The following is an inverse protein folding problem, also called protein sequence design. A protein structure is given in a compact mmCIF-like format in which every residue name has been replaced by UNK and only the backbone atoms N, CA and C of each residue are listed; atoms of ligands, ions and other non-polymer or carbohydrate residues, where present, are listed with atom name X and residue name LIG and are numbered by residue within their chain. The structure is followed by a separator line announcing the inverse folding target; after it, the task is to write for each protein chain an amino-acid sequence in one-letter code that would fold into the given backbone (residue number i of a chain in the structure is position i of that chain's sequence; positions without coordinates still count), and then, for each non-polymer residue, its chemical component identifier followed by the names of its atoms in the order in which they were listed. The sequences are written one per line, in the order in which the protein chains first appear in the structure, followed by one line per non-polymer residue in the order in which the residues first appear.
data_IF_708220308508
#
_entry.id   IF_708220308508
#
_cell.length_a   1.000
_cell.length_b   1.000
_cell.length_c   1.000
_cell.angle_alpha   90.00
_cell.angle_beta   90.00
_cell.angle_gamma   90.00
#
_symmetry.space_group_name_H-M   'P 1'
#
loop_
_entity.id
_entity.type
_entity.pdbx_description
1 polymer ?
#
# COMPACT_ATOMS: atom_id res chain seq x y z
N UNK A 1 15.03 6.95 7.96
CA UNK A 1 15.01 5.29 7.04
C UNK A 1 16.50 5.49 6.61
N UNK A 2 17.22 6.43 5.48
CA UNK A 2 18.87 6.58 5.34
C UNK A 2 19.58 5.80 6.26
N UNK A 3 20.16 6.63 7.57
CA UNK A 3 20.63 6.23 8.56
C UNK A 3 20.58 4.75 8.89
N UNK A 4 18.92 4.47 8.88
CA UNK A 4 18.93 3.24 9.27
C UNK A 4 19.14 2.13 8.33
N UNK A 5 18.90 2.04 6.89
CA UNK A 5 19.43 1.06 6.06
C UNK A 5 21.22 0.95 5.48
N UNK A 6 21.57 2.27 6.06
CA UNK A 6 23.05 2.21 5.87
C UNK A 6 23.66 1.63 6.84
N UNK A 7 23.54 2.04 8.22
CA UNK A 7 24.08 1.36 9.30
C UNK A 7 23.99 0.55 9.56
N UNK A 8 22.55 -0.01 9.66
CA UNK A 8 22.56 -1.14 10.60
C UNK A 8 21.94 -2.43 9.74
N UNK A 9 21.60 -2.17 8.09
CA UNK A 9 21.42 -3.49 7.12
C UNK A 9 22.50 -3.47 6.32
N UNK A 10 23.27 -2.66 6.20
CA UNK A 10 24.30 -2.50 4.92
C UNK A 10 24.40 -2.00 3.36
N UNK A 11 23.35 -1.40 3.15
CA UNK A 11 22.80 -0.86 1.87
C UNK A 11 23.80 0.67 1.70
N UNK A 12 25.08 0.81 0.49
CA UNK A 12 25.62 1.41 0.77
C UNK A 12 25.19 2.81 0.17
N UNK A 13 25.81 4.18 0.65
CA UNK A 13 25.30 5.71 0.13
C UNK A 13 25.20 6.18 -1.28
N UNK A 14 26.23 5.07 -1.98
CA UNK A 14 26.49 5.11 -3.36
C UNK A 14 25.01 4.18 -4.10
N UNK A 15 24.98 3.39 -3.19
CA UNK A 15 23.95 2.50 -4.09
C UNK A 15 22.31 3.07 -3.76
N UNK A 16 22.36 4.61 -3.54
CA UNK A 16 20.76 4.79 -3.43
C UNK A 16 20.34 6.02 -4.12
N UNK A 17 19.75 6.08 -4.31
CA UNK A 17 18.79 7.32 -5.11
C UNK A 17 17.63 8.00 -3.71
N UNK A 18 18.00 9.05 -4.00
CA UNK A 18 17.34 10.01 -2.72
C UNK A 18 16.58 11.19 -3.07
N UNK A 19 15.59 11.20 -2.81
CA UNK A 19 14.36 12.55 -3.70
C UNK A 19 14.01 13.26 -2.65
N UNK A 20 14.08 14.67 -2.25
CA UNK A 20 13.58 15.46 -0.97
C UNK A 20 13.28 17.02 -1.55
N UNK A 21 12.43 17.41 -1.40
CA UNK A 21 12.03 19.03 -1.84
C UNK A 21 12.38 20.07 -1.17
N UNK A 22 13.08 19.62 -0.12
CA UNK A 22 14.66 20.78 -0.03
C UNK A 22 15.68 21.03 -0.42
N UNK A 23 16.37 19.95 -1.18
CA UNK A 23 17.53 19.80 -2.07
C UNK A 23 18.08 20.67 -3.34
N UNK A 24 18.82 21.27 -3.46
CA UNK A 24 19.19 22.50 -4.41
C UNK A 24 19.54 22.11 -5.82
N UNK A 25 19.78 20.90 -5.71
CA UNK A 25 19.85 19.81 -7.10
C UNK A 25 18.43 19.27 -7.80
N UNK A 26 18.07 19.80 -8.99
CA UNK A 26 17.15 19.50 -9.12
C UNK A 26 16.28 17.97 -9.97
N UNK A 27 17.70 17.43 -10.52
CA UNK A 27 17.96 16.13 -10.70
C UNK A 27 17.34 15.27 -8.79
N UNK A 28 17.68 16.03 -8.14
CA UNK A 28 17.47 15.48 -6.34
C UNK A 28 15.84 15.62 -5.99
N UNK A 29 15.45 16.79 -6.60
CA UNK A 29 13.86 17.15 -6.62
C UNK A 29 12.72 16.18 -6.56
N UNK A 30 11.77 15.62 -5.87
CA UNK A 30 10.86 14.50 -6.30
C UNK A 30 9.82 15.24 -7.04
N UNK A 31 10.19 15.25 -8.27
CA UNK A 31 9.18 15.98 -9.65
C UNK A 31 8.58 14.07 -9.81
N UNK A 32 7.75 14.11 -10.73
CA UNK A 32 6.84 13.04 -11.52
C UNK A 32 8.01 12.57 -12.30
N UNK A 33 8.88 13.11 -13.20
CA UNK A 33 9.63 12.64 -13.88
C UNK A 33 11.04 11.77 -13.32
N UNK A 34 11.54 13.03 -12.12
CA UNK A 34 12.77 12.16 -11.50
C UNK A 34 12.05 11.10 -10.67
N UNK A 35 10.86 10.39 -9.96
CA UNK A 35 10.47 9.72 -9.49
C UNK A 35 10.65 8.67 -9.97
N UNK A 36 9.94 8.43 -11.37
CA UNK A 36 9.51 7.69 -12.17
C UNK A 36 10.79 7.13 -12.93
N UNK A 37 11.79 8.16 -13.10
CA UNK A 37 13.48 7.51 -13.77
C UNK A 37 14.13 7.00 -12.23
N UNK A 38 13.93 7.28 -10.91
CA UNK A 38 14.54 6.91 -10.12
C UNK A 38 13.81 5.37 -9.52
N UNK A 39 12.53 4.92 -9.83
CA UNK A 39 11.72 3.68 -10.33
C UNK A 39 12.25 2.73 -11.11
N UNK A 40 12.30 3.25 -12.28
CA UNK A 40 13.21 2.20 -13.42
C UNK A 40 14.41 2.10 -13.02
N UNK A 41 15.65 3.12 -12.20
CA UNK A 41 16.99 2.91 -11.96
C UNK A 41 17.14 1.32 -10.99
N UNK A 42 16.03 1.89 -10.17
CA UNK A 42 15.84 0.70 -8.81
C UNK A 42 15.93 -0.86 -9.25
N UNK A 43 15.22 -0.80 -10.70
CA UNK A 43 14.85 -2.41 -11.11
C UNK A 43 15.72 -2.61 -12.16
N UNK A 44 16.15 -1.49 -12.58
CA UNK A 44 17.21 -1.73 -14.22
C UNK A 44 17.98 -3.09 -13.56
N UNK A 45 18.07 -4.15 -13.94
CA UNK A 45 19.26 -5.54 -13.63
C UNK A 45 19.20 -5.97 -12.91
N UNK A 46 18.03 -5.72 -12.18
CA UNK A 46 17.70 -6.49 -10.82
C UNK A 46 18.16 -7.94 -11.46
N UNK A 47 19.23 -9.11 -10.40
CA UNK A 47 19.44 -9.96 -10.36
C UNK A 47 18.23 -11.17 -9.20
N UNK A 48 18.14 -12.47 -9.41
CA UNK A 48 17.86 -13.08 -8.53
C UNK A 48 18.89 -12.78 -7.01
N UNK A 49 18.35 -13.14 -6.11
CA UNK A 49 19.02 -12.83 -4.41
C UNK A 49 19.40 -11.29 -4.11
N UNK A 50 19.32 -10.45 -5.09
CA UNK A 50 19.25 -8.69 -4.83
C UNK A 50 17.76 -8.31 -4.22
N UNK A 51 18.55 -7.52 -2.94
CA UNK A 51 17.53 -6.88 -2.24
C UNK A 51 17.44 -5.58 -2.54
N UNK A 52 16.06 -5.14 -2.95
CA UNK A 52 15.82 -3.68 -3.39
C UNK A 52 15.21 -2.90 -2.41
N UNK A 53 14.69 -1.82 -1.75
CA UNK A 53 14.18 -1.14 -0.61
C UNK A 53 13.95 -0.03 -1.19
N UNK A 54 12.16 0.77 -1.43
CA UNK A 54 11.52 1.89 -1.68
C UNK A 54 10.77 2.29 -0.70
N UNK A 55 11.28 3.35 -0.20
CA UNK A 55 10.88 4.44 0.78
C UNK A 55 9.95 5.44 -0.24
N UNK A 56 8.95 5.33 0.23
CA UNK A 56 7.70 6.98 0.09
C UNK A 56 7.18 7.61 0.83
N UNK A 57 7.55 8.55 1.31
CA UNK A 57 6.76 9.74 2.51
C UNK A 57 6.23 11.27 1.93
N UNK A 58 5.08 11.08 1.88
CA UNK A 58 4.44 12.11 1.08
C UNK A 58 2.88 12.17 1.19
N UNK A 59 2.21 13.16 0.11
CA UNK A 59 1.09 13.17 0.03
C UNK A 59 0.69 11.72 -0.99
N UNK A 60 -0.62 10.81 -0.64
CA UNK A 60 -1.29 9.94 -1.18
C UNK A 60 -2.31 10.29 -1.12
N UNK A 61 -3.72 9.61 -2.10
CA UNK A 61 -4.66 10.04 -2.54
C UNK A 61 -5.52 8.87 -3.25
N UNK A 62 -6.74 8.94 -3.31
CA UNK A 62 -7.20 8.35 -4.81
C UNK A 62 -7.71 9.21 -6.08
N UNK A 63 -7.85 8.42 -6.90
CA UNK A 63 -8.21 8.96 -8.04
C UNK A 63 -9.03 7.84 -8.79
N UNK A 64 -9.99 8.38 -9.72
CA UNK A 64 -11.17 7.13 -10.42
C UNK A 64 -10.96 6.17 -10.84
N UNK A 65 -10.98 4.43 -10.64
CA UNK A 65 -9.89 3.72 -11.66
C UNK A 65 -10.89 3.88 -12.98
N UNK A 66 -10.33 3.86 -13.81
CA UNK A 66 -10.56 3.46 -15.55
C UNK A 66 -10.30 1.78 -15.96
N UNK A 67 -9.83 1.20 -15.46
CA UNK A 67 -9.07 -0.13 -15.62
C UNK A 67 -10.68 -1.20 -15.06
N UNK A 68 -10.49 -1.29 -13.84
CA UNK A 68 -11.55 -1.93 -13.09
C UNK A 68 -11.02 -3.12 -12.86
N UNK A 69 -9.67 -2.68 -11.70
CA UNK A 69 -9.13 -3.52 -11.21
C UNK A 69 -9.38 -3.35 -9.76
N UNK A 70 -9.85 -1.98 -9.25
CA UNK A 70 -9.75 -1.89 -7.71
C UNK A 70 -12.19 -2.60 -7.55
N UNK A 71 -12.07 -2.76 -6.04
CA UNK A 71 -13.19 -3.29 -5.52
C UNK A 71 -14.02 -1.89 -5.06
N UNK A 72 -13.32 -0.74 -5.32
CA UNK A 72 -14.22 0.61 -4.56
C UNK A 72 -14.15 1.52 -5.89
N UNK A 73 -14.01 1.47 -7.20
CA UNK A 73 -13.66 2.14 -8.06
C UNK A 73 -13.11 3.45 -8.21
N UNK A 74 -11.70 3.41 -7.34
CA UNK A 74 -10.67 4.21 -7.08
C UNK A 74 -8.83 3.54 -7.33
N UNK A 75 -8.23 3.95 -8.08
CA UNK A 75 -6.77 3.64 -7.58
C UNK A 75 -6.59 4.38 -6.28
N UNK A 76 -5.15 4.14 -5.84
CA UNK A 76 -4.64 4.47 -5.23
C UNK A 76 -3.16 5.51 -5.57
N UNK A 77 -2.84 6.99 -5.36
CA UNK A 77 -2.11 7.41 -5.71
C UNK A 77 -0.69 8.25 -4.98
N UNK A 78 0.26 8.64 -5.54
CA UNK A 78 1.33 9.16 -4.74
C UNK A 78 1.40 10.81 -5.77
N UNK A 79 1.34 12.34 -4.74
CA UNK A 79 1.75 13.35 -5.81
C UNK A 79 3.45 13.58 -5.47
N UNK A 80 3.74 13.59 -6.67
CA UNK A 80 5.14 14.39 -7.14
C UNK A 80 4.68 15.76 -6.74
N UNK A 81 6.03 16.54 -6.38
CA UNK A 81 6.14 17.98 -5.84
C UNK A 81 5.35 18.60 -6.84
N UNK A 82 5.36 18.79 -8.45
CA UNK A 82 4.99 19.20 -9.67
C UNK A 82 3.63 18.49 -9.80
N UNK A 83 2.74 17.85 -9.32
CA UNK A 83 1.71 17.05 -9.32
C UNK A 83 0.55 18.16 -10.15
N UNK A 84 0.57 19.54 -9.52
CA UNK A 84 -0.20 20.10 -9.83
C UNK A 84 -0.37 20.54 -11.85
N UNK A 85 1.14 20.67 -12.49
CA UNK A 85 1.43 20.40 -13.50
C UNK A 85 0.96 18.88 -14.04
N UNK A 86 2.13 18.29 -13.68
CA UNK A 86 1.83 16.55 -14.34
C UNK A 86 1.05 15.91 -13.63
N UNK A 87 0.25 16.06 -12.98
CA UNK A 87 -0.64 15.11 -12.36
C UNK A 87 -0.08 13.89 -11.33
N UNK A 88 -0.42 13.18 -10.57
CA UNK A 88 -0.03 11.85 -9.73
C UNK A 88 0.22 11.01 -10.20
N UNK A 89 0.79 10.15 -9.76
CA UNK A 89 1.58 8.60 -10.10
C UNK A 89 0.34 7.44 -9.57
N UNK A 90 -0.15 6.89 -10.29
CA UNK A 90 -1.07 5.87 -9.97
C UNK A 90 -0.53 4.53 -9.50
N UNK A 91 -1.04 3.87 -8.46
CA UNK A 91 -0.25 2.08 -8.53
C UNK A 91 -0.27 1.39 -9.38
N UNK A 92 -0.92 1.74 -10.38
CA UNK A 92 -0.90 0.76 -11.33
C UNK A 92 0.39 1.50 -12.25
N UNK A 93 0.47 2.30 -12.34
CA UNK A 93 2.17 3.02 -13.11
C UNK A 93 3.21 2.51 -12.29
N UNK A 94 2.92 2.53 -10.93
CA UNK A 94 4.26 2.09 -10.05
C UNK A 94 4.19 0.77 -9.74
N UNK A 95 3.02 0.19 -10.35
CA UNK A 95 3.46 -1.81 -10.57
C UNK A 95 3.88 -2.27 -11.61
N UNK A 96 3.40 -1.70 -12.77
CA UNK A 96 3.79 -1.55 -13.90
C UNK A 96 5.59 -1.44 -14.21
N UNK A 97 6.12 -0.54 -13.10
CA UNK A 97 7.17 -0.44 -13.22
C UNK A 97 8.21 -1.03 -12.26
N UNK A 98 7.64 -1.11 -11.09
CA UNK A 98 8.62 -1.84 -10.06
C UNK A 98 8.47 -3.08 -9.67
N UNK A 99 7.50 -3.65 -10.05
CA UNK A 99 6.67 -5.18 -9.76
C UNK A 99 7.01 -6.24 -10.87
N UNK A 100 6.48 -5.65 -12.35
CA UNK A 100 5.98 -6.66 -13.45
C UNK A 100 7.35 -6.92 -14.10
N UNK A 101 8.27 -6.23 -13.80
CA UNK A 101 9.95 -6.13 -14.53
C UNK A 101 10.77 -6.99 -13.76
N UNK A 102 10.52 -7.60 -12.76
CA UNK A 102 11.43 -8.41 -11.23
C UNK A 102 11.78 -9.53 -11.80
N UNK A 103 12.62 -10.18 -11.65
CA UNK A 103 12.74 -11.48 -11.73
C UNK A 103 12.38 -12.58 -10.25
N UNK A 104 12.38 -13.45 -10.89
CA UNK A 104 12.28 -14.69 -9.46
C UNK A 104 13.09 -14.51 -9.07
N UNK A 105 13.09 -14.72 -7.49
CA UNK A 105 14.52 -14.64 -6.43
C UNK A 105 14.85 -12.91 -6.20
N UNK A 106 13.94 -11.94 -7.03
CA UNK A 106 14.43 -10.61 -6.44
C UNK A 106 13.52 -10.29 -5.14
N UNK A 107 14.15 -9.97 -4.29
CA UNK A 107 13.47 -8.98 -3.04
C UNK A 107 13.33 -7.43 -3.20
N UNK A 108 11.87 -7.00 -3.38
CA UNK A 108 11.61 -5.83 -3.37
C UNK A 108 10.69 -5.30 -1.91
N UNK A 109 11.27 -4.86 -1.16
CA UNK A 109 10.82 -4.04 0.07
C UNK A 109 10.28 -2.66 0.17
N UNK A 110 9.24 -2.49 0.05
CA UNK A 110 8.96 -1.00 -0.34
C UNK A 110 8.03 -0.49 1.24
N UNK A 111 8.29 0.66 1.21
CA UNK A 111 7.36 0.95 2.16
C UNK A 111 6.62 2.43 2.00
N UNK A 112 5.57 2.31 2.19
CA UNK A 112 4.47 4.01 2.62
C UNK A 112 4.38 4.32 3.44
N UNK A 113 4.67 6.09 3.99
CA UNK A 113 4.19 6.70 4.26
C UNK A 113 3.32 7.57 3.97
N UNK A 114 1.99 7.06 3.67
CA UNK A 114 1.25 8.06 2.82
C UNK A 114 -0.48 7.65 3.33
N UNK A 115 -1.16 8.26 3.25
CA UNK A 115 -2.61 8.23 3.32
C UNK A 115 -2.88 7.33 1.93
N UNK A 116 -3.97 6.44 1.97
CA UNK A 116 -4.54 5.57 0.76
C UNK A 116 -3.29 4.85 0.37
N UNK A 117 -2.72 4.06 1.01
CA UNK A 117 -1.34 3.34 0.70
C UNK A 117 -1.37 2.09 0.69
N UNK A 118 -2.68 1.49 0.82
CA UNK A 118 -2.99 -0.30 1.30
C UNK A 118 -2.71 -1.28 0.11
N UNK A 119 -3.13 -0.71 -1.27
CA UNK A 119 -2.81 -1.23 -2.15
C UNK A 119 -1.77 -0.27 -3.28
N UNK A 120 -0.80 0.52 -2.84
CA UNK A 120 -0.21 1.43 -3.84
C UNK A 120 0.90 0.44 -4.82
N UNK A 121 1.08 -0.86 -4.62
CA UNK A 121 1.70 -1.43 -5.21
C UNK A 121 0.95 -2.91 -6.55
N UNK A 122 -0.32 -2.87 -6.21
CA UNK A 122 -1.17 -3.35 -6.61
C UNK A 122 -1.06 -5.30 -6.21
N UNK A 123 -0.60 -5.53 -4.52
CA UNK A 123 -0.22 -6.52 -4.56
C UNK A 123 -1.48 -7.38 -4.17
N UNK A 124 -1.60 -8.34 -4.61
CA UNK A 124 -3.01 -8.99 -4.80
C UNK A 124 -3.19 -10.04 -2.94
N UNK A 125 -2.13 -10.45 -2.39
CA UNK A 125 -2.33 -10.75 -0.63
C UNK A 125 -1.71 -10.08 0.38
N UNK A 126 -3.04 -9.61 1.28
CA UNK A 126 -3.22 -8.22 1.66
C UNK A 126 -3.11 -9.62 3.55
N UNK A 127 -1.85 -8.58 4.39
CA UNK A 127 -1.89 -9.90 5.62
C UNK A 127 -2.20 -8.54 6.92
N UNK A 128 -3.63 -8.88 7.68
CA UNK A 128 -3.54 -8.43 8.87
C UNK A 128 -2.59 -8.85 9.90
N UNK A 129 -2.72 -8.09 11.57
CA UNK A 129 -1.62 -8.34 12.56
C UNK A 129 -1.68 -9.46 13.01
N UNK A 130 -2.72 -10.57 12.99
CA UNK A 130 -3.04 -12.07 13.40
C UNK A 130 -2.57 -12.63 12.07
N UNK A 131 -1.37 -12.29 11.12
CA UNK A 131 -0.92 -13.27 10.12
C UNK A 131 -2.05 -13.86 9.15
N UNK A 132 -3.52 -13.66 9.32
CA UNK A 132 -4.47 -13.94 8.49
C UNK A 132 -4.52 -13.04 7.41
N UNK A 133 -4.57 -13.42 5.98
CA UNK A 133 -4.97 -12.89 4.82
C UNK A 133 -6.41 -12.52 4.80
N UNK A 134 -6.38 -11.00 4.65
CA UNK A 134 -7.47 -10.80 4.64
C UNK A 134 -8.26 -10.95 3.34
N UNK A 135 -8.72 -12.04 3.28
CA UNK A 135 -10.28 -12.38 2.50
C UNK A 135 -10.70 -11.46 2.85
N UNK A 136 -11.61 -10.68 1.78
CA UNK A 136 -12.86 -10.03 1.48
C UNK A 136 -13.95 -10.47 2.38
N UNK A 137 -13.69 -10.16 3.54
CA UNK A 137 -15.33 -10.44 4.20
C UNK A 137 -16.30 -9.28 3.65
N UNK A 138 -17.07 -9.77 2.87
CA UNK A 138 -18.10 -9.18 2.44
C UNK A 138 -19.30 -8.92 3.28
N UNK A 139 -19.05 -9.61 4.22
CA UNK A 139 -20.45 -9.98 5.33
C UNK A 139 -20.07 -8.73 6.28
N UNK A 140 -18.93 -7.98 6.29
CA UNK A 140 -18.35 -7.06 7.06
C UNK A 140 -19.23 -6.16 6.66
N UNK A 141 -18.71 -5.72 5.62
CA UNK A 141 -19.40 -4.39 4.60
C UNK A 141 -20.77 -4.76 4.19
N UNK A 142 -21.40 -5.17 4.52
CA UNK A 142 -22.96 -5.63 4.29
C UNK A 142 -23.35 -5.31 5.65
N UNK A 143 -22.52 -5.65 7.10
CA UNK A 143 -23.22 -5.50 8.16
C UNK A 143 -23.37 -3.43 8.42
N UNK A 144 -22.35 -2.95 7.62
CA UNK A 144 -22.50 -1.30 7.65
C UNK A 144 -23.55 -1.05 7.07
N UNK A 145 -23.99 -1.44 5.89
CA UNK A 145 -25.09 -1.38 4.92
C UNK A 145 -26.46 -1.64 5.25
N UNK A 146 -26.74 -2.85 5.77
CA UNK A 146 -27.97 -2.98 6.28
C UNK A 146 -28.48 -2.71 7.40
N UNK A 147 -27.84 -1.83 8.09
CA UNK A 147 -28.53 -0.91 9.09
C UNK A 147 -29.25 -0.17 8.43
N UNK A 148 -28.45 0.99 7.69
CA UNK A 148 -29.92 1.54 6.66
C UNK A 148 -31.03 1.09 5.57
N UNK A 149 -30.62 -0.13 5.21
CA UNK A 149 -31.84 -0.92 4.83
C UNK A 149 -32.60 -1.38 6.02
N UNK A 150 -32.56 -1.83 6.89
CA UNK A 150 -33.51 -1.89 7.93
C UNK A 150 -34.45 -0.75 8.33
N UNK A 151 -34.15 0.50 8.54
CA UNK A 151 -34.56 1.73 8.45
C UNK A 151 -35.13 2.23 7.66
N UNK A 152 -34.83 1.60 6.52
CA UNK A 152 -35.73 2.83 5.19
C UNK A 152 -37.10 1.24 5.32
N UNK A 153 -36.87 0.24 5.65
CA UNK A 153 -38.36 -1.04 5.81
C UNK A 153 -39.54 -0.02 6.50
N UNK A 154 -38.85 0.86 7.84
CA UNK A 154 -40.05 1.07 8.45
C UNK A 154 -40.66 2.37 8.04
N UNK A 155 -40.10 2.60 6.99
CA UNK A 155 -40.94 4.19 6.53
C UNK A 155 -41.55 3.63 5.10
N UNK A 156 -41.38 2.71 4.63
CA UNK A 156 -42.48 2.14 3.61
C UNK A 156 -42.13 2.78 2.02
N UNK A 157 -41.10 3.03 1.57
CA UNK A 157 -40.48 3.46 0.59
C UNK A 157 -39.42 2.01 -0.04
N UNK A 158 -40.48 1.20 -1.16
CA UNK A 158 -40.49 0.19 -1.05
C UNK A 158 -39.27 0.12 -2.52
N UNK A 159 -39.53 1.58 -3.40
CA UNK A 159 -38.79 1.38 -4.84
C UNK A 159 -36.89 1.91 -4.58
N UNK A 160 -36.97 2.04 -3.80
CA UNK A 160 -35.71 2.22 -3.46
C UNK A 160 -34.37 1.93 -2.65
N UNK A 161 -35.72 0.84 -2.74
CA UNK A 161 -34.85 -0.27 -1.50
C UNK A 161 -34.19 -1.25 -2.36
N UNK A 162 -34.97 -1.58 -3.64
CA UNK A 162 -34.66 -3.10 -4.43
C UNK A 162 -33.40 -2.71 -5.32
N UNK A 163 -33.00 -1.49 -5.82
CA UNK A 163 -31.62 -0.73 -6.59
C UNK A 163 -30.20 -0.89 -5.74
N UNK A 164 -30.75 -0.75 -4.52
CA UNK A 164 -29.90 -0.46 -3.61
C UNK A 164 -29.42 -2.06 -2.96
N UNK A 165 -30.43 -2.91 -2.97
CA UNK A 165 -29.90 -4.39 -2.60
C UNK A 165 -29.02 -4.94 -3.69
N UNK A 166 -29.68 -4.35 -5.44
CA UNK A 166 -29.43 -5.25 -6.14
C UNK A 166 -28.15 -4.89 -6.77
N UNK A 167 -27.78 -3.39 -6.10
CA UNK A 167 -26.39 -2.59 -6.08
C UNK A 167 -25.22 -3.48 -5.17
N UNK A 168 -25.57 -3.52 -4.25
CA UNK A 168 -24.96 -4.15 -3.49
C UNK A 168 -24.93 -6.00 -3.73
N UNK A 169 -25.40 -7.04 -4.69
CA UNK A 169 -25.12 -8.13 -4.88
C UNK A 169 -24.89 -8.72 -6.06
N UNK A 170 -24.86 -7.09 -7.32
CA UNK A 170 -23.67 -7.19 -8.12
C UNK A 170 -22.29 -6.50 -7.66
N UNK A 171 -22.43 -5.87 -6.77
CA UNK A 171 -20.59 -5.51 -6.12
C UNK A 171 -20.07 -6.00 -5.49
N UNK A 172 -20.69 -7.40 -4.89
CA UNK A 172 -20.66 -8.73 -4.15
C UNK A 172 -19.89 -9.45 -5.29
N UNK A 173 -20.84 -10.30 -6.56
CA UNK A 173 -19.95 -10.76 -7.34
C UNK A 173 -19.17 -10.29 -8.03
N UNK A 174 -19.11 -8.94 -8.10
CA UNK A 174 -18.01 -8.31 -9.01
C UNK A 174 -16.80 -8.36 -8.22
N UNK A 175 -17.00 -7.95 -7.01
CA UNK A 175 -15.71 -8.47 -6.32
C UNK A 175 -14.69 -9.70 -5.93
N UNK A 176 -15.48 -10.43 -5.90
CA UNK A 176 -14.74 -11.50 -6.48
C UNK A 176 -14.26 -11.75 -7.44
N UNK A 177 -14.76 -11.90 -8.61
CA UNK A 177 -14.24 -11.23 -10.24
C UNK A 177 -12.87 -10.55 -10.48
N UNK A 178 -13.15 -9.54 -9.52
CA UNK A 178 -12.13 -8.41 -9.30
C UNK A 178 -10.95 -9.42 -8.69
N UNK A 179 -11.04 -9.72 -7.80
CA UNK A 179 -10.04 -10.64 -7.14
C UNK A 179 -9.18 -11.76 -7.67
N UNK A 180 -10.24 -12.77 -8.56
CA UNK A 180 -9.66 -13.17 -9.37
C UNK A 180 -8.94 -13.40 -10.89
N UNK A 181 -9.16 -11.44 -10.84
CA UNK A 181 -8.39 -11.04 -11.99
C UNK A 181 -7.17 -10.87 -11.21
N UNK A 182 -7.35 -9.99 -10.22
CA UNK A 182 -5.63 -9.71 -9.52
C UNK A 182 -5.10 -10.70 -9.00
N UNK A 183 -5.53 -11.73 -8.30
CA UNK A 183 -4.71 -12.74 -8.56
C UNK A 183 -3.77 -13.65 -9.92
N UNK A 184 -4.52 -13.50 -10.91
CA UNK A 184 -4.19 -14.01 -12.08
C UNK A 184 -3.19 -13.19 -12.89
N UNK A 185 -3.30 -11.77 -12.67
CA UNK A 185 -2.39 -10.32 -12.87
C UNK A 185 -1.52 -9.87 -12.74
N UNK A 186 -1.58 -9.36 -11.21
CA UNK A 186 -0.62 -8.92 -10.37
C UNK A 186 0.25 -9.45 -9.43
N UNK A 187 -0.35 -10.88 -9.71
CA UNK A 187 1.02 -11.99 -8.79
C UNK A 187 2.08 -11.15 -9.79
N UNK A 188 3.42 -11.80 -8.95
CA UNK A 188 4.76 -12.03 -9.38
C UNK A 188 5.48 -13.44 -9.19
N UNK A 189 6.49 -13.65 -9.77
CA UNK A 189 7.53 -14.58 -9.43
C UNK A 189 8.42 -14.23 -8.53
N UNK A 190 9.01 -12.50 -8.58
CA UNK A 190 9.42 -11.61 -7.57
C UNK A 190 8.84 -11.81 -6.32
N UNK A 191 10.22 -11.40 -5.23
CA UNK A 191 9.57 -11.48 -3.70
C UNK A 191 9.19 -10.17 -3.73
N UNK A 192 8.09 -9.51 -3.53
CA UNK A 192 7.68 -8.44 -3.63
C UNK A 192 6.84 -8.34 -2.05
N UNK A 193 7.20 -7.15 -1.34
CA UNK A 193 6.71 -6.93 0.09
C UNK A 193 6.65 -5.53 0.02
N UNK A 194 5.27 -5.24 0.60
CA UNK A 194 4.95 -3.66 0.87
C UNK A 194 4.78 -3.70 2.19
N UNK A 195 4.69 -2.28 2.95
CA UNK A 195 4.35 -1.98 4.08
C UNK A 195 3.68 -1.02 4.44
N UNK A 196 2.71 -0.72 4.78
CA UNK A 196 2.02 0.86 4.79
C UNK A 196 1.02 1.04 6.02
N UNK A 197 0.63 2.13 6.19
CA UNK A 197 -0.08 2.65 7.63
C UNK A 197 -1.47 3.56 7.17
N UNK A 198 -2.52 2.99 7.21
CA UNK A 198 -3.81 3.60 7.03
C UNK A 198 -4.46 3.64 8.41
N UNK A 199 -5.32 4.75 8.02
CA UNK A 199 -6.49 4.66 9.12
C UNK A 199 -7.40 3.74 9.00
N UNK A 200 -8.54 3.00 9.92
CA UNK A 200 -9.67 2.42 9.64
C UNK A 200 -10.46 3.34 8.64
N UNK A 201 -10.69 4.58 8.88
CA UNK A 201 -12.19 5.38 8.02
C UNK A 201 -11.11 6.80 7.77
N UNK A 202 -10.58 6.20 6.64
CA UNK A 202 -10.13 7.28 5.63
C UNK A 202 -11.19 7.58 4.62
N UNK A 203 -12.03 8.38 4.58
CA UNK A 203 -12.95 8.86 3.93
C UNK A 203 -12.20 9.87 2.97
N UNK A 204 -12.73 10.03 1.17
CA UNK A 204 -12.00 10.44 0.62
C UNK A 204 -11.72 12.16 0.87
N UNK A 205 -12.75 12.39 1.61
CA UNK A 205 -12.92 13.93 2.23
C UNK A 205 -12.23 14.38 3.27
N UNK A 206 -11.53 13.01 4.19
CA UNK A 206 -10.68 13.32 4.93
C UNK A 206 -9.43 13.67 4.21
N UNK A 207 -8.98 12.81 2.99
CA UNK A 207 -7.61 13.21 2.50
C UNK A 207 -7.29 14.14 2.11
N UNK A 208 -8.24 14.80 1.53
CA UNK A 208 -8.28 16.42 1.71
C UNK A 208 -7.77 17.27 2.69
N UNK A 209 -8.28 16.91 4.40
CA UNK A 209 -8.31 17.93 5.02
C UNK A 209 -7.13 17.88 6.34
N UNK A 210 -6.52 16.27 6.20
CA UNK A 210 -5.93 15.63 7.27
C UNK A 210 -4.50 15.29 6.46
N UNK A 211 -4.14 16.17 5.71
CA UNK A 211 -2.57 15.25 5.00
C UNK A 211 -1.37 15.42 5.62
N UNK A 212 -1.29 14.86 7.00
CA UNK A 212 0.01 14.76 7.68
C UNK A 212 0.89 14.01 7.54
N UNK A 213 1.51 14.13 6.55
CA UNK A 213 3.00 13.13 6.30
C UNK A 213 3.55 13.15 7.28
N UNK A 214 3.44 11.85 8.60
CA UNK A 214 4.07 12.03 9.79
C UNK A 214 4.92 11.27 9.88
N UNK A 215 5.46 10.87 8.64
CA UNK A 215 6.31 9.17 8.69
C UNK A 215 6.15 8.06 9.80
N UNK A 216 4.66 7.78 10.21
CA UNK A 216 4.22 7.12 11.18
C UNK A 216 5.11 5.62 11.15
N UNK A 217 4.71 4.88 9.87
CA UNK A 217 4.95 3.56 9.38
C UNK A 217 6.59 3.93 9.21
N UNK A 218 7.00 4.42 8.82
CA UNK A 218 8.81 3.95 8.78
C UNK A 218 9.51 4.12 9.85
N UNK A 219 8.64 5.29 11.08
CA UNK A 219 9.16 5.15 12.50
C UNK A 219 8.84 4.02 13.07
N UNK A 220 7.91 3.76 12.54
CA UNK A 220 7.22 2.07 13.81
C UNK A 220 8.32 0.80 13.45
N UNK A 221 8.24 0.84 11.84
CA UNK A 221 9.41 0.15 11.40
C UNK A 221 10.46 0.13 11.49
N UNK A 222 11.31 0.85 11.81
CA UNK A 222 12.68 1.07 12.38
C UNK A 222 12.73 0.71 13.68
N UNK A 223 11.91 1.38 14.07
CA UNK A 223 11.63 1.26 15.90
C UNK A 223 11.56 -0.10 16.51
N UNK A 224 10.62 -0.96 16.00
CA UNK A 224 10.67 -2.43 15.81
C UNK A 224 11.70 -3.11 15.72
N UNK A 225 12.39 -3.24 14.40
CA UNK A 225 13.38 -3.27 14.08
C UNK A 225 14.53 -3.15 15.05
N UNK A 226 14.93 -1.87 15.62
CA UNK A 226 15.93 -1.69 16.32
C UNK A 226 15.86 -2.44 17.75
N UNK A 227 14.50 -2.50 17.74
CA UNK A 227 14.27 -3.45 19.18
C UNK A 227 14.51 -4.49 19.21
N UNK A 228 13.76 -5.37 18.31
CA UNK A 228 14.02 -6.87 17.69
C UNK A 228 14.40 -6.68 16.52
N UNK A 229 16.03 -7.30 16.21
CA UNK A 229 16.74 -7.16 14.68
C UNK A 229 15.84 -9.04 14.12
N UNK A 230 15.50 -9.55 14.82
CA UNK A 230 15.23 -10.85 14.49
C UNK A 230 13.90 -11.01 14.83
N UNK A 231 13.13 -10.94 13.72
CA UNK A 231 11.45 -11.03 13.46
C UNK A 231 11.16 -11.68 12.63
N UNK A 232 9.84 -12.82 13.18
CA UNK A 232 9.29 -13.20 11.80
C UNK A 232 8.13 -12.08 10.99
N UNK A 233 7.63 -12.20 9.92
CA UNK A 233 6.75 -11.07 9.30
C UNK A 233 5.62 -10.72 10.52
N UNK A 234 4.77 -11.90 10.94
CA UNK A 234 3.73 -11.66 11.71
C UNK A 234 4.49 -10.83 13.08
N UNK A 235 5.28 -11.24 13.96
CA UNK A 235 6.00 -10.97 14.74
C UNK A 235 6.06 -9.25 14.25
N UNK A 236 6.72 -8.85 13.52
CA UNK A 236 6.97 -7.58 12.78
C UNK A 236 5.79 -7.35 12.87
N UNK A 237 5.02 -7.35 12.37
CA UNK A 237 3.64 -6.26 11.72
C UNK A 237 2.93 -5.59 12.87
N UNK A 238 3.35 -6.85 13.98
CA UNK A 238 2.29 -6.50 15.76
C UNK A 238 3.19 -5.72 16.06
N UNK A 239 4.72 -5.98 16.72
CA UNK A 239 5.49 -5.05 17.13
C UNK A 239 5.21 -3.33 16.08
N UNK A 240 5.33 -3.22 14.51
CA UNK A 240 4.90 -2.01 13.85
C UNK A 240 3.68 -1.48 15.10
N UNK A 241 2.56 -2.07 14.60
CA UNK A 241 1.57 -1.98 15.07
C UNK A 241 1.11 -1.71 17.14
N UNK A 242 2.05 -2.06 17.26
CA UNK A 242 2.57 -2.15 19.01
C UNK A 242 2.93 -0.48 19.37
N UNK A 243 4.15 0.02 18.70
CA UNK A 243 4.74 0.99 18.46
C UNK A 243 3.75 2.42 17.59
N UNK A 244 2.76 2.05 16.54
CA UNK A 244 2.14 3.07 16.03
C UNK A 244 1.01 3.34 17.20
N UNK A 245 0.53 2.44 17.77
CA UNK A 245 -0.67 2.20 18.94
C UNK A 245 -0.12 3.36 20.23
N UNK A 246 0.92 3.85 20.45
CA UNK A 246 1.50 5.00 21.26
C UNK A 246 1.66 6.24 20.74
N UNK A 247 0.99 6.19 19.34
CA UNK A 247 1.53 7.62 18.86
C UNK A 247 0.29 8.06 17.82
N UNK A 248 0.21 7.04 17.38
CA UNK A 248 -0.72 7.12 15.77
C UNK A 248 -2.17 6.12 16.18
N UNK A 249 -2.69 6.90 15.09
CA UNK A 249 -4.03 6.31 14.73
C UNK A 249 -4.31 4.76 13.57
N UNK A 250 -2.89 5.12 13.22
CA UNK A 250 -2.51 4.34 12.18
C UNK A 250 -2.43 3.02 12.32
N UNK A 251 -2.93 2.11 10.89
CA UNK A 251 -2.70 0.59 11.14
C UNK A 251 -2.34 0.07 10.43
N UNK A 252 -1.22 -0.96 10.78
CA UNK A 252 -0.15 -1.63 9.72
C UNK A 252 -0.32 -2.59 8.47
N UNK A 253 -0.37 -2.47 7.63
CA UNK A 253 -0.81 -3.49 6.85
C UNK A 253 0.56 -4.29 5.49
N UNK A 254 0.48 -5.18 6.12
CA UNK A 254 1.50 -6.12 4.99
C UNK A 254 0.59 -6.52 3.69
N UNK A 255 1.40 -6.19 2.58
CA UNK A 255 1.15 -6.86 1.54
C UNK A 255 2.15 -7.57 0.61
N UNK A 256 2.04 -8.39 -0.29
CA UNK A 256 2.43 -9.25 -1.41
C UNK A 256 2.26 -9.84 -2.53
N UNK A 257 3.42 -9.68 -3.05
CA UNK A 257 2.94 -10.88 -5.17
C UNK A 257 2.65 -11.72 -5.07
N UNK A 258 3.24 -12.59 -3.48
CA UNK A 258 2.94 -13.94 -3.92
C UNK A 258 2.37 -14.62 -2.38
N UNK A 259 1.59 -15.55 -2.31
CA UNK A 259 1.49 -16.11 -0.71
C UNK A 259 2.94 -16.48 0.28
N UNK A 260 2.22 -15.90 1.58
CA UNK A 260 3.89 -15.52 2.19
C UNK A 260 3.20 -16.34 3.76
N UNK A 261 4.36 -17.28 3.83
CA UNK A 261 4.02 -18.06 5.35
C UNK A 261 4.74 -16.86 6.05
N UNK A 262 3.84 -16.05 7.13
CA UNK A 262 4.44 -15.07 8.12
C UNK A 262 4.92 -15.40 9.20
N UNK A 263 4.72 -16.32 9.17
CA UNK A 263 5.66 -17.15 10.66
C UNK A 263 7.38 -17.46 10.02
N UNK A 264 7.36 -17.38 9.01
CA UNK A 264 9.36 -16.85 8.84
C UNK A 264 9.81 -15.91 9.04
N UNK A 265 11.15 -15.74 8.85
CA UNK A 265 11.70 -14.59 9.27
C UNK A 265 11.69 -13.45 8.57
N UNK A 266 11.85 -12.63 8.80
CA UNK A 266 11.57 -11.54 7.85
C UNK A 266 12.82 -10.63 8.04
N UNK A 267 13.65 -10.71 6.52
CA UNK A 267 15.17 -10.26 6.28
C UNK A 267 14.96 -9.21 5.07
N UNK A 268 16.21 -8.82 5.17
CA UNK A 268 16.42 -7.33 3.82
C UNK A 268 17.55 -7.68 3.47
#
# INVERSE_FOLDING_TARGET
MTAYLSEQVGYKREDMVILTDDQQNPMSQPTKQTILRAMHWLVEDAQPNDSLFFHYSGHGGQTKDLDGDEDYDYDEVIYPVDFRQTGHITDDEIHRIMVRPLQAGVRLTAIFDSCHSGTALDLPYIYSTQGILKEPNLAKEAGQGLLGVISSYSQGDLGGVASNIFGFIKKAANGDEVRERNLRTKTSPADVIMWSGSKDNQTSADATIVSQATGAMSWAFVTALKKSPQQSYVQLLNCIRDELATRYTQKPHLSCSHPLDTNLLFVM
#
